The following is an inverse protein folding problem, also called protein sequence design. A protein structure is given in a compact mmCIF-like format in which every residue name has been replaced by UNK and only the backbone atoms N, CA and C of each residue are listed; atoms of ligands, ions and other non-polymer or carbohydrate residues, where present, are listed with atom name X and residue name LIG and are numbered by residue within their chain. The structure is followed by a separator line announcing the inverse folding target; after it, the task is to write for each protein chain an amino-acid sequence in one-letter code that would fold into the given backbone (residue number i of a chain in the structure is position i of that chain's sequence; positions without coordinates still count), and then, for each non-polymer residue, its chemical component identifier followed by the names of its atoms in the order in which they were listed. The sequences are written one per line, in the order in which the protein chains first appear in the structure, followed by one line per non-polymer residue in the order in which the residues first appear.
data_IF_551845284311
#
_entry.id   IF_551845284311
#
_cell.length_a   1.000
_cell.length_b   1.000
_cell.length_c   1.000
_cell.angle_alpha   90.00
_cell.angle_beta   90.00
_cell.angle_gamma   90.00
#
_symmetry.space_group_name_H-M   'P 1'
#
loop_
_entity.id
_entity.type
_entity.pdbx_description
1 polymer ?
#
# COMPACT_ATOMS: atom_id res chain seq x y z
N UNK A 1 -15.05 6.27 -12.26
CA UNK A 1 -14.74 6.29 -10.68
C UNK A 1 -14.40 5.00 -9.95
N UNK A 2 -14.88 4.09 -10.19
CA UNK A 2 -14.75 2.37 -9.41
C UNK A 2 -13.75 1.99 -10.06
N UNK A 3 -13.75 2.12 -11.38
CA UNK A 3 -12.20 1.63 -12.54
C UNK A 3 -10.64 2.19 -11.88
N UNK A 4 -10.85 3.42 -11.21
CA UNK A 4 -9.99 3.69 -10.95
C UNK A 4 -9.20 3.31 -9.28
N UNK A 5 -10.34 3.08 -8.56
CA UNK A 5 -10.05 2.78 -7.61
C UNK A 5 -9.63 0.74 -7.90
N UNK A 6 -10.20 0.22 -8.84
CA UNK A 6 -10.41 -1.14 -8.92
C UNK A 6 -8.38 -1.39 -9.77
N UNK A 7 -8.25 -0.16 -10.55
CA UNK A 7 -6.77 -0.71 -10.75
C UNK A 7 -5.04 -0.16 -9.92
N UNK A 8 -5.96 0.71 -9.34
CA UNK A 8 -4.65 1.17 -8.15
C UNK A 8 -5.09 -0.01 -6.89
N UNK A 9 -5.58 -0.76 -6.61
CA UNK A 9 -5.62 -2.23 -5.69
C UNK A 9 -5.46 -2.91 -6.59
N UNK A 10 -5.34 -2.82 -7.98
CA UNK A 10 -4.80 -3.99 -8.31
C UNK A 10 -3.29 -4.12 -8.33
N UNK A 11 -2.61 -3.08 -9.32
CA UNK A 11 -1.52 -2.18 -8.97
C UNK A 11 -0.81 -3.01 -7.28
N UNK A 12 -1.46 -2.56 -6.02
CA UNK A 12 -0.99 -2.72 -4.80
C UNK A 12 -0.78 -3.80 -4.84
N UNK A 13 -1.68 -4.81 -5.00
CA UNK A 13 -1.79 -6.09 -4.60
C UNK A 13 -0.71 -7.41 -5.22
N UNK A 14 -0.15 -6.80 -6.62
CA UNK A 14 0.65 -7.36 -7.20
C UNK A 14 2.23 -7.25 -6.64
N UNK A 15 2.10 -5.78 -5.72
CA UNK A 15 3.87 -5.75 -5.31
C UNK A 15 3.86 -6.77 -4.09
N UNK A 16 2.65 -7.14 -3.46
CA UNK A 16 2.34 -8.10 -2.02
C UNK A 16 2.61 -9.19 -2.60
N UNK A 17 1.87 -9.69 -3.75
CA UNK A 17 1.96 -11.25 -4.19
C UNK A 17 3.46 -11.34 -4.59
N UNK A 18 4.05 -10.45 -5.37
CA UNK A 18 5.30 -10.54 -5.53
C UNK A 18 6.94 -11.21 -4.85
N UNK A 19 6.30 -10.78 -3.62
CA UNK A 19 7.20 -10.79 -2.64
C UNK A 19 7.46 -12.03 -1.33
N UNK A 20 7.86 -13.04 -2.09
CA UNK A 20 8.19 -14.24 -1.89
C UNK A 20 8.47 -14.54 -0.06
N UNK A 21 8.75 -13.83 0.48
CA UNK A 21 8.73 -13.69 2.07
C UNK A 21 8.97 -12.32 2.39
N UNK A 22 7.17 -12.06 3.42
CA UNK A 22 7.10 -10.86 4.52
C UNK A 22 8.00 -10.97 5.08
N UNK A 23 9.29 -9.79 5.47
CA UNK A 23 9.91 -10.03 6.55
C UNK A 23 9.89 -8.65 7.54
N UNK A 24 10.04 -8.67 8.75
CA UNK A 24 10.23 -7.35 9.64
C UNK A 24 10.45 -6.16 9.09
N UNK A 25 11.22 -5.90 8.17
CA UNK A 25 11.63 -4.24 7.82
C UNK A 25 10.76 -4.29 6.64
N UNK A 26 10.61 -5.03 5.47
CA UNK A 26 9.72 -4.86 4.68
C UNK A 26 7.98 -4.71 4.89
N UNK A 27 7.66 -4.84 5.70
CA UNK A 27 6.87 -4.76 6.61
C UNK A 27 6.30 -3.58 7.30
N UNK A 28 7.76 -3.29 8.26
CA UNK A 28 8.05 -1.90 8.70
C UNK A 28 7.76 -0.36 7.72
N UNK A 29 8.52 -1.00 6.73
CA UNK A 29 8.61 0.30 5.62
C UNK A 29 7.16 0.39 5.02
N UNK A 30 6.63 -0.69 4.49
CA UNK A 30 5.01 -0.81 4.29
C UNK A 30 4.09 0.33 5.15
N UNK A 31 4.01 -0.01 6.44
CA UNK A 31 3.52 0.34 7.32
C UNK A 31 3.40 2.10 7.66
N UNK A 32 4.67 2.12 6.99
CA UNK A 32 5.38 4.09 7.05
C UNK A 32 4.66 4.33 5.91
N UNK A 33 4.94 4.08 4.92
CA UNK A 33 4.37 4.76 3.39
C UNK A 33 2.28 4.44 3.90
N UNK A 34 2.33 3.09 4.29
CA UNK A 34 0.45 3.73 4.83
C UNK A 34 0.28 4.77 6.11
N UNK A 35 1.20 5.05 6.74
CA UNK A 35 0.66 6.13 7.70
C UNK A 35 1.21 7.44 7.12
N UNK A 36 2.03 7.46 5.74
CA UNK A 36 2.30 9.00 5.15
C UNK A 36 1.09 8.81 3.68
N UNK A 37 0.72 7.98 4.09
CA UNK A 37 -0.66 8.14 2.68
C UNK A 37 -1.95 8.85 3.49
N UNK A 38 -2.41 8.38 4.97
CA UNK A 38 -3.27 8.48 5.37
C UNK A 38 -3.54 10.14 5.81
N UNK A 39 -2.01 10.43 6.43
CA UNK A 39 -1.50 11.76 6.85
C UNK A 39 -1.90 13.11 5.66
N UNK A 40 -1.39 12.41 4.54
CA UNK A 40 -1.25 13.55 3.05
C UNK A 40 -3.01 13.08 2.56
N UNK A 41 -3.91 12.36 2.98
CA UNK A 41 -5.20 11.66 2.38
C UNK A 41 -5.95 12.84 3.50
N UNK A 42 -5.89 14.26 3.78
CA UNK A 42 -6.41 14.84 4.79
C UNK A 42 -7.45 14.14 6.06
N UNK A 43 -6.67 13.80 7.16
CA UNK A 43 -6.75 13.63 8.52
C UNK A 43 -6.90 14.68 9.12
N UNK A 44 -7.07 15.73 8.95
CA UNK A 44 -7.09 17.15 9.98
C UNK A 44 -8.76 17.49 9.54
#
# INVERSE_FOLDING_TARGET
MFENLTDRLSQTLRHVTGKAKLTEDNIKDTMREVRMALLEADVN
#
